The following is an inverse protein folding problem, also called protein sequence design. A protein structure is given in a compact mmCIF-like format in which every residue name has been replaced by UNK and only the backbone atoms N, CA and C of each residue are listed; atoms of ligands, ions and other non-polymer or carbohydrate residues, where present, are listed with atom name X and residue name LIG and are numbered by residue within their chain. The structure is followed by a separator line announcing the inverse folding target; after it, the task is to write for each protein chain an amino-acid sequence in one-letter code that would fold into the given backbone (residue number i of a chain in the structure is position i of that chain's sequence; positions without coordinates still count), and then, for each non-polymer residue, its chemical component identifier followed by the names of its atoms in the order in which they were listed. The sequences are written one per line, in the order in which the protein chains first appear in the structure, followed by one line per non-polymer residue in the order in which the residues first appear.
data_IF_751411668103
#
_entry.id   IF_751411668103
#
_cell.length_a   1.000
_cell.length_b   1.000
_cell.length_c   1.000
_cell.angle_alpha   90.00
_cell.angle_beta   90.00
_cell.angle_gamma   90.00
#
_symmetry.space_group_name_H-M   'P 1'
#
loop_
_entity.id
_entity.type
_entity.pdbx_description
1 polymer ?
#
# COMPACT_ATOMS: atom_id res chain seq x y z
N UNK A 1 -18.83 8.92 20.16
CA UNK A 1 -17.10 8.10 19.69
C UNK A 1 -17.43 7.58 18.11
N UNK A 2 -17.03 8.62 17.59
CA UNK A 2 -17.08 7.78 15.88
C UNK A 2 -15.23 6.80 16.06
N UNK A 3 -15.00 5.74 16.89
CA UNK A 3 -13.80 5.11 16.89
C UNK A 3 -14.05 4.79 14.58
N UNK A 4 -12.78 5.45 13.88
CA UNK A 4 -12.73 4.77 12.62
C UNK A 4 -12.32 3.63 13.05
N UNK A 5 -12.62 2.53 12.27
CA UNK A 5 -11.84 1.27 12.13
C UNK A 5 -10.37 1.63 11.11
N UNK A 6 -9.45 0.83 11.87
CA UNK A 6 -8.35 0.80 11.54
C UNK A 6 -7.58 1.13 10.54
N UNK A 7 -7.24 1.64 9.65
CA UNK A 7 -6.94 1.74 7.92
C UNK A 7 -6.21 0.38 7.93
N UNK A 8 -6.91 -0.36 6.85
CA UNK A 8 -5.98 -1.56 6.58
C UNK A 8 -5.29 -1.31 5.01
N UNK A 9 -4.19 -1.49 5.08
CA UNK A 9 -3.59 -1.26 3.47
C UNK A 9 -2.92 -2.14 3.04
N UNK A 10 -2.96 -2.69 1.58
CA UNK A 10 -2.55 -3.53 1.07
C UNK A 10 -0.99 -3.29 0.37
N UNK A 11 -0.05 -4.00 -0.01
CA UNK A 11 1.29 -3.68 -0.47
C UNK A 11 0.66 -4.48 -2.03
N UNK A 12 0.84 -3.81 -3.21
CA UNK A 12 0.37 -4.54 -4.27
C UNK A 12 2.04 -4.19 -5.57
N UNK A 13 2.25 -5.73 -5.43
CA UNK A 13 3.06 -5.62 -6.80
C UNK A 13 2.76 -5.73 -8.46
N UNK A 14 2.91 -5.08 -8.98
CA UNK A 14 2.72 -4.94 -10.48
C UNK A 14 4.18 -5.01 -11.00
N UNK A 15 4.30 -5.76 -12.55
CA UNK A 15 5.31 -5.78 -13.40
C UNK A 15 6.48 -4.45 -13.51
N UNK A 16 5.67 -3.12 -13.21
CA UNK A 16 6.27 -2.25 -12.83
C UNK A 16 6.26 -1.28 -12.21
N UNK A 17 5.59 -1.73 -11.03
CA UNK A 17 5.03 -1.02 -9.81
C UNK A 17 5.00 -1.33 -8.79
N UNK A 18 5.44 -1.27 -7.44
CA UNK A 18 5.25 -1.12 -6.09
C UNK A 18 4.12 -0.04 -5.73
N UNK A 19 2.77 -0.43 -5.09
CA UNK A 19 1.67 0.01 -4.99
C UNK A 19 1.31 0.05 -3.37
N UNK A 20 0.63 1.03 -2.80
CA UNK A 20 0.05 0.50 -1.75
C UNK A 20 -1.29 1.37 -1.58
N UNK A 21 -2.16 0.33 -1.55
CA UNK A 21 -3.43 0.49 -1.92
C UNK A 21 -4.72 0.83 -0.29
N UNK A 22 -5.08 1.67 0.25
CA UNK A 22 -6.36 1.18 1.14
C UNK A 22 -7.59 1.16 1.34
N UNK A 23 -7.67 0.35 -0.44
CA UNK A 23 -9.09 -0.09 -0.82
C UNK A 23 -8.98 -1.83 -0.10
N UNK A 24 -10.37 -1.73 -0.01
CA UNK A 24 -11.00 -2.86 0.64
C UNK A 24 -11.25 -4.21 -0.24
N UNK A 25 -10.39 -5.26 -0.18
CA UNK A 25 -10.61 -6.09 -1.42
C UNK A 25 -11.34 -6.98 -1.29
N UNK A 26 -12.03 -8.02 -1.71
CA UNK A 26 -12.61 -9.25 -1.07
C UNK A 26 -12.01 -10.49 -1.21
N UNK A 27 -10.80 -10.36 -2.75
CA UNK A 27 -9.89 -11.40 -2.49
C UNK A 27 -8.92 -10.87 -3.41
N UNK A 28 -7.58 -11.33 -3.49
CA UNK A 28 -6.28 -11.04 -4.03
C UNK A 28 -7.17 -11.18 -6.15
N UNK A 29 -7.98 -11.69 -6.46
CA UNK A 29 -8.19 -11.63 -7.85
C UNK A 29 -9.16 -10.61 -7.94
N UNK A 30 -9.82 -9.60 -7.07
CA UNK A 30 -10.14 -8.67 -7.26
C UNK A 30 -8.71 -7.36 -7.57
N UNK A 31 -7.79 -7.18 -6.71
CA UNK A 31 -6.43 -6.53 -6.62
C UNK A 31 -6.57 -6.76 -8.12
N UNK A 32 -5.68 -8.55 -8.62
CA UNK A 32 -5.53 -8.50 -9.72
C UNK A 32 -6.45 -7.92 -11.09
N UNK A 33 -7.51 -7.79 -10.56
CA UNK A 33 -8.48 -6.84 -11.72
C UNK A 33 -8.43 -5.41 -11.58
N UNK A 34 -7.48 -4.54 -10.96
CA UNK A 34 -7.32 -3.24 -10.69
C UNK A 34 -6.20 -2.49 -11.54
N UNK A 35 -5.71 -4.14 -10.97
CA UNK A 35 -4.00 -3.64 -11.67
C UNK A 35 -2.98 -4.43 -12.62
N UNK A 36 -3.29 -3.59 -13.27
CA UNK A 36 -2.41 -4.62 -14.62
C UNK A 36 -1.14 -4.97 -13.90
N UNK A 37 -0.47 -6.23 -14.94
CA UNK A 37 0.65 -6.76 -14.46
C UNK A 37 1.15 -7.21 -12.93
N UNK A 38 -0.43 -7.28 -12.25
CA UNK A 38 -0.17 -8.14 -10.93
C UNK A 38 0.06 -9.20 -10.81
N UNK A 39 1.72 -9.20 -9.79
CA UNK A 39 1.98 -10.57 -9.23
C UNK A 39 1.89 -10.97 -8.21
N UNK A 40 1.70 -10.11 -7.07
CA UNK A 40 1.19 -10.87 -5.69
C UNK A 40 1.04 -9.49 -5.18
N UNK A 41 0.22 -9.24 -3.75
CA UNK A 41 -0.45 -8.43 -2.77
C UNK A 41 0.36 -9.16 -1.37
N UNK A 42 0.43 -7.77 -0.51
CA UNK A 42 0.92 -8.47 0.77
C UNK A 42 -0.45 -7.53 1.79
N UNK A 43 -0.35 -7.80 3.37
CA UNK A 43 -1.55 -7.57 3.90
C UNK A 43 -2.93 -7.96 3.87
N UNK A 44 -3.87 -7.22 4.49
CA UNK A 44 -4.03 -6.32 4.88
C UNK A 44 -3.04 -5.93 6.22
N UNK A 45 -2.38 -4.62 6.21
CA UNK A 45 -1.58 -4.48 7.01
C UNK A 45 -1.72 -2.92 7.71
N UNK A 46 -1.58 -2.37 9.24
CA UNK A 46 -1.11 -1.09 9.31
C UNK A 46 -0.02 -0.16 8.72
N UNK A 47 -0.20 0.80 8.74
CA UNK A 47 0.55 2.12 8.26
C UNK A 47 2.25 1.29 8.84
N UNK A 48 2.70 1.55 10.12
CA UNK A 48 3.72 1.13 10.51
C UNK A 48 3.95 -0.14 10.12
N UNK A 49 3.41 -1.45 10.02
CA UNK A 49 3.69 -2.77 9.60
C UNK A 49 4.10 -2.46 7.78
N UNK A 50 3.50 -1.40 7.00
CA UNK A 50 3.65 -1.36 5.39
C UNK A 50 5.15 -0.18 5.70
N UNK A 51 5.34 0.38 6.84
CA UNK A 51 6.47 1.22 6.57
C UNK A 51 7.33 0.50 7.16
N UNK A 52 7.55 -0.55 7.90
CA UNK A 52 8.26 -1.08 8.30
C UNK A 52 8.90 -2.26 7.72
N UNK A 53 8.04 -2.78 6.58
CA UNK A 53 7.94 -3.59 5.73
C UNK A 53 9.18 -3.49 4.10
N UNK A 54 8.46 -2.31 4.42
CA UNK A 54 9.03 -1.32 2.90
C UNK A 54 10.44 -0.93 3.04
N UNK A 55 10.69 -0.59 4.39
CA UNK A 55 12.40 0.24 4.50
C UNK A 55 13.01 -1.03 4.83
N UNK A 56 12.70 -2.59 5.17
CA UNK A 56 13.37 -3.97 4.75
C UNK A 56 13.66 -4.39 3.37
N UNK A 57 12.61 -4.30 2.88
CA UNK A 57 12.52 -4.86 1.65
C UNK A 57 13.46 -4.17 0.36
N UNK A 58 12.94 -3.05 0.47
CA UNK A 58 13.08 -1.66 -0.70
C UNK A 58 13.76 -0.34 0.31
N UNK A 59 15.08 -0.53 0.87
CA UNK A 59 15.85 0.24 1.74
C UNK A 59 16.14 1.25 1.25
N UNK A 60 16.32 1.35 -0.08
CA UNK A 60 16.56 2.31 -1.11
C UNK A 60 15.30 3.45 -1.36
N UNK A 61 14.07 2.91 -0.80
CA UNK A 61 12.90 3.73 -0.85
C UNK A 61 12.19 4.21 0.64
N UNK A 62 13.07 3.77 1.86
CA UNK A 62 12.70 4.07 2.98
C UNK A 62 12.31 5.09 3.80
N UNK A 63 13.51 5.94 3.07
CA UNK A 63 13.26 7.92 3.39
C UNK A 63 11.87 8.00 2.56
N UNK A 64 11.58 8.04 1.42
CA UNK A 64 10.14 8.24 0.65
C UNK A 64 9.18 7.61 1.25
N UNK A 65 9.31 6.34 1.37
CA UNK A 65 7.89 5.93 2.59
C UNK A 65 7.49 6.26 3.43
N UNK A 66 8.35 6.91 4.43
CA UNK A 66 8.31 7.26 5.61
C UNK A 66 7.82 9.04 5.40
N UNK A 67 7.82 9.54 4.40
CA UNK A 67 7.18 10.62 4.25
C UNK A 67 5.76 10.62 3.55
N UNK A 68 5.47 9.64 2.22
CA UNK A 68 4.81 9.91 1.36
C UNK A 68 3.63 8.70 2.04
N UNK A 69 3.87 8.24 2.60
CA UNK A 69 2.55 6.72 3.31
C UNK A 69 1.71 8.29 4.38
N UNK A 70 2.17 8.90 5.62
CA UNK A 70 1.18 9.73 6.01
C UNK A 70 1.16 10.51 5.23
N UNK A 71 1.43 11.23 4.62
CA UNK A 71 1.10 12.15 3.83
C UNK A 71 -0.10 11.84 2.65
N UNK A 72 -0.51 11.05 2.10
CA UNK A 72 -0.76 10.03 1.00
C UNK A 72 -2.50 9.78 2.32
N UNK A 73 -2.02 8.89 3.48
CA UNK A 73 -3.06 9.03 4.21
C UNK A 73 -3.97 9.83 4.70
N UNK A 74 -3.26 11.10 5.10
CA UNK A 74 -3.24 12.23 5.25
C UNK A 74 -5.18 12.97 4.16
N UNK A 75 -4.36 12.18 2.94
CA UNK A 75 -5.31 13.18 1.23
C UNK A 75 -5.92 12.01 1.55
N UNK A 76 -6.64 12.23 0.01
CA UNK A 76 -8.13 11.21 -0.23
C UNK A 76 -7.96 10.14 -1.24
N UNK A 77 -6.55 10.07 -1.75
CA UNK A 77 -6.32 8.88 -2.78
C UNK A 77 -6.62 7.54 -2.02
N UNK A 78 -7.01 6.80 -3.11
CA UNK A 78 -7.55 5.48 -2.51
C UNK A 78 -5.85 4.52 -2.55
N UNK A 79 -4.56 5.09 -3.31
CA UNK A 79 -3.39 4.31 -3.55
C UNK A 79 -2.58 5.23 -3.80
N UNK A 80 -1.52 5.00 -3.60
CA UNK A 80 0.09 5.39 -3.90
C UNK A 80 1.22 4.91 -4.37
N UNK A 81 2.04 5.05 -5.79
CA UNK A 81 2.79 4.31 -6.36
C UNK A 81 4.19 5.16 -5.88
N UNK A 82 5.06 3.45 -5.81
CA UNK A 82 6.16 4.33 -5.24
C UNK A 82 7.56 3.61 -5.71
N UNK A 83 6.76 3.01 -6.97
CA UNK A 83 8.24 2.97 -7.75
C UNK A 83 6.99 3.48 -9.48
N UNK A 84 8.24 4.15 -10.47
CA UNK A 84 7.59 4.50 -11.69
C UNK A 84 7.12 3.19 -12.79
#
# INVERSE_FOLDING_TARGET
MTGAAPLSLHVVYADSAVIVSRREYASWRAIEADYPGYQTSLGPWSEAEVVAYMAGEHPELAGTVAVSIPAWLAGGADNIHLLP
#
